data_IF_252054531066
#
_entry.id   IF_252054531066
#
_cell.length_a   1.000
_cell.length_b   1.000
_cell.length_c   1.000
_cell.angle_alpha   90.00
_cell.angle_beta   90.00
_cell.angle_gamma   90.00
#
_symmetry.space_group_name_H-M   'P 1'
#
loop_
_entity.id
_entity.type
_entity.pdbx_description
1 polymer ?
#
# COMPACT_ATOMS: atom_id res chain seq x y z
N UNK A 1 -2.72 13.64 9.43
CA UNK A 1 -3.07 13.41 7.97
C UNK A 1 -4.09 12.51 8.12
N UNK A 2 -5.63 12.66 6.75
CA UNK A 2 -6.33 11.60 6.35
C UNK A 2 -6.34 11.29 4.91
N UNK A 3 -6.05 9.89 4.87
CA UNK A 3 -6.07 9.54 3.27
C UNK A 3 -7.44 8.53 3.47
N UNK A 4 -8.21 8.91 2.45
CA UNK A 4 -8.73 7.90 1.76
C UNK A 4 -9.57 7.01 0.10
N UNK A 5 -9.84 6.25 0.08
CA UNK A 5 -9.82 5.88 -1.45
C UNK A 5 -10.47 4.36 -1.47
N UNK A 6 -10.90 4.24 -2.89
CA UNK A 6 -11.44 2.83 -3.19
C UNK A 6 -10.89 2.69 -4.89
N UNK A 7 -10.54 1.50 -5.07
CA UNK A 7 -9.80 0.57 -6.35
C UNK A 7 -10.41 -0.42 -6.40
N UNK A 8 -10.75 -0.63 -7.45
CA UNK A 8 -11.44 -1.77 -8.40
C UNK A 8 -10.50 -3.09 -8.78
N UNK A 9 -10.30 -4.29 -8.24
CA UNK A 9 -9.19 -5.01 -8.84
C UNK A 9 -10.18 -6.42 -9.28
N UNK A 10 -9.52 -6.77 -10.85
CA UNK A 10 -10.20 -7.55 -11.04
C UNK A 10 -10.13 -8.86 -11.15
N UNK A 11 -10.36 -9.01 -9.79
CA UNK A 11 -10.79 -10.89 -8.96
C UNK A 11 -11.69 -10.93 -7.85
N UNK A 12 -11.92 -11.90 -7.58
CA UNK A 12 -12.71 -12.33 -6.65
C UNK A 12 -12.18 -12.05 -5.30
N UNK A 13 -12.29 -11.70 -3.98
CA UNK A 13 -11.80 -11.53 -2.65
C UNK A 13 -10.81 -12.19 -2.24
N UNK A 14 -11.33 -13.44 -2.44
CA UNK A 14 -10.45 -14.55 -2.33
C UNK A 14 -9.05 -14.41 -3.00
N UNK A 15 -8.75 -14.18 -4.19
CA UNK A 15 -7.53 -13.83 -5.24
C UNK A 15 -6.84 -12.80 -4.84
N UNK A 16 -8.01 -11.35 -4.44
CA UNK A 16 -7.14 -10.63 -3.81
C UNK A 16 -6.64 -10.51 -2.60
N UNK A 17 -7.35 -10.61 -1.78
CA UNK A 17 -6.91 -11.08 -0.62
C UNK A 17 -5.38 -11.98 -0.54
N UNK A 18 -4.92 -12.99 -1.39
CA UNK A 18 -4.16 -13.71 -1.36
C UNK A 18 -2.83 -12.56 -2.21
N UNK A 19 -3.18 -12.35 -2.90
CA UNK A 19 -2.29 -10.86 -3.87
C UNK A 19 -1.43 -9.97 -3.32
N UNK A 20 -2.86 -9.04 -2.32
CA UNK A 20 -2.93 -8.18 -1.35
C UNK A 20 -1.62 -8.48 -0.39
N UNK A 21 -1.70 -9.50 0.07
CA UNK A 21 -0.62 -9.98 0.99
C UNK A 21 0.47 -10.65 0.58
N UNK A 22 0.59 -11.01 -0.46
CA UNK A 22 1.84 -12.01 -1.20
C UNK A 22 2.78 -10.80 -1.12
N UNK A 23 3.93 -11.10 -0.19
CA UNK A 23 5.53 -10.21 -0.26
C UNK A 23 5.78 -10.00 -1.90
N UNK A 24 5.52 -10.60 -2.62
CA UNK A 24 6.01 -10.46 -3.55
C UNK A 24 5.63 -9.24 -4.49
N UNK A 25 4.04 -9.71 -4.48
CA UNK A 25 3.39 -8.66 -5.21
C UNK A 25 3.39 -7.55 -4.82
N UNK A 26 3.57 -7.12 -3.35
CA UNK A 26 3.83 -5.59 -2.18
C UNK A 26 5.00 -5.32 -2.89
N UNK A 27 6.29 -6.09 -2.84
CA UNK A 27 7.68 -5.00 -3.21
C UNK A 27 7.70 -4.77 -4.67
N UNK A 28 6.51 -5.84 -5.39
CA UNK A 28 6.62 -5.45 -6.86
C UNK A 28 5.91 -4.23 -7.26
N UNK A 29 4.75 -3.68 -6.26
CA UNK A 29 3.39 -2.79 -5.98
C UNK A 29 3.95 -1.66 -5.78
N UNK A 30 4.71 -1.52 -4.42
CA UNK A 30 5.21 -0.17 -3.44
C UNK A 30 5.98 0.49 -4.62
N UNK A 31 5.65 2.12 -5.25
CA UNK A 31 6.37 2.43 -5.83
C UNK A 31 7.85 3.25 -4.95
N UNK A 32 8.82 3.19 -6.18
CA UNK A 32 10.16 2.76 -5.57
C UNK A 32 11.00 2.29 -4.73
N UNK A 33 9.99 1.21 -4.82
CA UNK A 33 10.79 0.21 -3.51
C UNK A 33 11.89 -0.43 -4.30
N UNK A 34 13.19 -0.39 -3.24
CA UNK A 34 14.32 -0.89 -3.39
C UNK A 34 14.74 -1.83 -2.95
N UNK A 35 13.96 -2.52 -1.72
CA UNK A 35 14.27 -3.78 -0.69
C UNK A 35 13.00 -3.92 -0.20
N UNK A 36 12.68 -5.09 -0.03
CA UNK A 36 11.37 -5.12 0.51
C UNK A 36 11.61 -6.78 1.47
N UNK A 37 12.07 -6.74 3.08
CA UNK A 37 12.30 -7.93 3.04
C UNK A 37 11.64 -7.91 4.62
N UNK A 38 11.23 -9.44 4.93
CA UNK A 38 10.08 -9.91 6.22
C UNK A 38 10.79 -9.62 7.15
N UNK A 39 10.74 -9.14 8.52
CA UNK A 39 11.05 -9.18 9.31
C UNK A 39 10.26 -9.73 10.75
N UNK A 40 10.44 -10.60 10.60
CA UNK A 40 9.37 -11.65 11.99
C UNK A 40 7.98 -11.65 10.99
N UNK A 41 7.08 -12.38 11.96
CA UNK A 41 5.74 -12.49 11.35
C UNK A 41 4.83 -11.19 10.88
N UNK A 42 4.51 -11.18 9.58
CA UNK A 42 3.45 -10.02 9.14
C UNK A 42 4.25 -8.64 9.06
N UNK A 43 5.30 -8.23 9.43
CA UNK A 43 6.02 -7.83 9.31
C UNK A 43 7.49 -7.25 8.59
N UNK A 44 7.24 -5.97 7.65
CA UNK A 44 8.29 -5.81 6.65
C UNK A 44 9.31 -4.87 6.73
N UNK A 45 10.71 -4.37 6.40
CA UNK A 45 11.64 -3.50 6.27
C UNK A 45 11.32 -3.18 4.58
N UNK A 46 11.34 -1.68 4.60
CA UNK A 46 11.44 -1.15 2.65
C UNK A 46 12.01 -0.28 3.31
N UNK A 47 12.80 -0.21 1.76
CA UNK A 47 13.86 0.99 1.43
C UNK A 47 12.97 1.61 0.22
N UNK A 48 12.72 2.69 -0.02
CA UNK A 48 11.82 3.65 -1.25
C UNK A 48 12.73 4.54 -1.63
N UNK A 49 13.27 4.81 -2.85
CA UNK A 49 13.05 5.92 -3.30
C UNK A 49 11.78 6.54 -4.14
N UNK A 50 11.56 7.74 -3.80
CA UNK A 50 10.76 8.51 -4.11
C UNK A 50 11.02 9.31 -5.07
N UNK A 51 10.46 10.16 -6.09
CA UNK A 51 10.55 10.77 -7.43
C UNK A 51 9.79 11.82 -7.28
N UNK A 52 8.71 12.04 -6.27
CA UNK A 52 7.92 13.30 -5.99
C UNK A 52 8.70 14.42 -5.87
N UNK A 53 8.17 15.62 -6.42
CA UNK A 53 9.05 16.41 -6.42
C UNK A 53 9.24 16.51 -5.00
N UNK A 54 8.37 17.38 -4.52
CA UNK A 54 8.44 17.82 -3.10
C UNK A 54 8.69 16.73 -1.82
N UNK A 55 8.97 15.68 -1.82
CA UNK A 55 9.50 15.04 -0.77
C UNK A 55 10.24 13.63 -1.65
N UNK A 56 11.10 14.47 -2.76
CA UNK A 56 11.95 13.61 -3.60
C UNK A 56 13.13 12.65 -2.81
N UNK A 57 13.67 12.00 -2.17
CA UNK A 57 14.49 11.18 -1.58
C UNK A 57 14.47 10.17 -0.99
N UNK A 58 15.62 9.36 -0.34
CA UNK A 58 15.43 7.80 0.25
C UNK A 58 14.60 7.67 1.42
N UNK A 59 13.88 7.24 1.29
CA UNK A 59 13.49 6.77 3.19
C UNK A 59 13.04 5.33 3.22
N UNK A 60 13.23 4.64 4.68
CA UNK A 60 13.42 3.90 5.19
C UNK A 60 12.24 3.47 6.00
N UNK A 61 11.35 2.46 5.84
CA UNK A 61 10.45 2.35 7.08
C UNK A 61 10.24 0.69 7.09
N UNK A 62 8.85 0.62 7.83
CA UNK A 62 8.70 -0.85 8.48
C UNK A 62 7.01 -1.04 8.21
N UNK A 63 6.36 -1.95 7.98
CA UNK A 63 5.28 -1.94 7.26
C UNK A 63 4.64 -2.80 8.50
N UNK A 64 3.74 -3.25 9.12
CA UNK A 64 3.29 -4.61 9.91
C UNK A 64 1.84 -4.75 9.12
N UNK A 65 1.18 -6.05 8.85
CA UNK A 65 0.17 -6.52 8.86
C UNK A 65 -0.52 -6.57 9.91
N UNK A 66 -1.61 -6.01 10.50
CA UNK A 66 -2.20 -6.06 11.68
C UNK A 66 -4.22 -6.67 11.37
N UNK A 67 -4.77 -7.41 12.56
CA UNK A 67 -5.77 -7.43 12.67
C UNK A 67 -6.62 -8.13 11.52
N UNK A 68 -5.92 -9.03 10.96
CA UNK A 68 -6.23 -9.72 9.61
C UNK A 68 -7.88 -10.40 9.65
N UNK A 69 -8.70 -10.24 8.82
CA UNK A 69 -9.81 -10.78 9.05
C UNK A 69 -9.94 -11.48 7.41
N UNK A 70 -9.53 -12.36 7.01
CA UNK A 70 -8.96 -13.14 5.82
C UNK A 70 -10.40 -13.33 4.83
N UNK A 71 -9.87 -12.79 3.70
CA UNK A 71 -10.91 -12.09 2.29
C UNK A 71 -12.27 -10.64 3.00
N UNK A 72 -11.85 -10.11 3.92
CA UNK A 72 -12.66 -9.22 4.79
C UNK A 72 -11.78 -7.74 4.83
N UNK A 73 -10.76 -8.13 5.84
CA UNK A 73 -10.20 -6.37 5.76
C UNK A 73 -8.79 -6.92 6.60
N UNK A 74 -8.16 -6.22 6.48
CA UNK A 74 -6.80 -5.93 7.12
C UNK A 74 -5.62 -4.48 7.76
N UNK A 75 -5.80 -4.31 8.64
CA UNK A 75 -4.98 -2.52 8.93
C UNK A 75 -3.63 -3.07 9.09
N UNK A 76 -2.78 -1.83 8.32
CA UNK A 76 -1.44 -1.77 8.19
C UNK A 76 -1.07 -0.67 8.88
N UNK A 77 0.25 -1.34 9.78
CA UNK A 77 0.92 -0.33 10.36
C UNK A 77 1.86 0.27 9.96
N UNK A 78 2.18 1.66 9.52
CA UNK A 78 3.49 2.65 9.08
C UNK A 78 4.27 3.03 9.75
N UNK A 79 5.59 2.67 9.27
CA UNK A 79 6.62 4.10 9.92
C UNK A 79 7.76 4.13 8.75
N UNK A 80 8.01 5.57 8.36
CA UNK A 80 9.06 5.58 7.90
C UNK A 80 9.61 7.25 8.02
N UNK A 81 11.10 7.11 7.09
CA UNK A 81 11.87 8.25 7.91
C UNK A 81 12.88 8.52 6.91
N UNK A 82 13.49 9.58 6.60
CA UNK A 82 14.27 10.11 5.58
C UNK A 82 14.41 11.30 5.84
N UNK A 83 15.29 11.90 5.09
CA UNK A 83 16.39 13.14 5.43
C UNK A 83 15.12 14.59 5.22
N UNK A 84 14.32 14.35 4.83
CA UNK A 84 13.35 15.19 4.60
C UNK A 84 11.95 15.42 5.75
N UNK A 85 11.89 13.98 6.40
CA UNK A 85 10.87 13.59 7.56
C UNK A 85 10.44 12.42 7.91
N UNK A 86 9.75 12.41 8.60
CA UNK A 86 8.83 10.85 9.20
C UNK A 86 7.53 10.76 8.77
N UNK A 87 7.21 9.89 9.16
CA UNK A 87 5.82 9.48 8.41
C UNK A 87 5.28 8.46 9.82
N UNK A 88 4.53 8.24 10.38
CA UNK A 88 3.87 7.06 11.13
C UNK A 88 2.50 7.24 11.38
N UNK A 89 1.77 5.68 11.05
CA UNK A 89 0.39 5.81 10.97
C UNK A 89 -0.14 4.55 10.29
N UNK A 90 -1.31 4.53 10.45
CA UNK A 90 -2.18 3.19 9.85
C UNK A 90 -3.23 3.46 8.98
N UNK A 91 -3.59 2.09 8.37
CA UNK A 91 -4.88 2.18 7.19
C UNK A 91 -5.45 1.02 7.57
N UNK A 92 -7.21 0.94 7.20
CA UNK A 92 -7.24 0.07 7.53
C UNK A 92 -8.12 0.14 5.88
N UNK A 93 -7.88 -1.45 5.37
CA UNK A 93 -7.80 -2.13 3.75
C UNK A 93 -9.01 -3.00 4.15
N UNK A 94 -10.60 -2.75 3.17
CA UNK A 94 -11.49 -3.16 3.53
C UNK A 94 -11.94 -3.96 2.08
N UNK A 95 -12.31 -5.04 1.83
CA UNK A 95 -12.46 -6.13 0.59
C UNK A 95 -13.98 -6.46 0.40
N UNK A 96 -14.38 -5.40 -0.20
CA UNK A 96 -16.27 -6.08 -0.92
C UNK A 96 -16.10 -6.39 -2.79
N UNK A 97 -16.92 -7.33 -2.76
CA UNK A 97 -17.34 -7.98 -3.91
C UNK A 97 -18.57 -7.53 -4.42
N UNK A 98 -18.79 -6.39 -5.77
CA UNK A 98 -19.50 -5.95 -6.56
C UNK A 98 -20.19 -6.89 -7.25
N UNK A 99 -19.55 -7.76 -7.71
CA UNK A 99 -19.77 -8.66 -8.67
C UNK A 99 -18.78 -9.73 -8.74
N UNK A 100 -19.01 -10.85 -9.37
CA UNK A 100 -18.62 -12.00 -9.71
C UNK A 100 -17.21 -11.33 -10.51
N UNK A 101 -15.89 -12.14 -10.21
CA UNK A 101 -14.27 -11.20 -10.67
C UNK A 101 -14.63 -10.02 -10.60
N UNK A 102 -14.64 -9.13 -9.39
CA UNK A 102 -14.61 -7.89 -9.53
C UNK A 102 -14.64 -7.25 -7.80
N UNK A 103 -13.67 -7.01 -6.81
CA UNK A 103 -13.54 -6.45 -5.77
C UNK A 103 -12.98 -5.14 -5.48
N UNK A 104 -13.60 -3.90 -4.98
CA UNK A 104 -13.86 -2.80 -4.40
C UNK A 104 -12.46 -2.96 -3.22
N UNK A 105 -11.12 -2.88 -2.85
CA UNK A 105 -10.71 -2.42 -1.82
C UNK A 105 -10.69 -0.97 -1.73
N UNK A 106 -11.32 -0.64 -0.22
CA UNK A 106 -11.22 0.66 0.31
C UNK A 106 -10.38 0.98 1.70
N UNK A 107 -9.47 2.26 1.43
CA UNK A 107 -8.79 2.44 2.30
C UNK A 107 -8.81 3.37 3.03
N UNK A 108 -8.76 3.30 4.33
CA UNK A 108 -9.34 4.72 4.91
C UNK A 108 -7.78 4.86 6.24
N UNK A 109 -7.12 5.91 6.04
CA UNK A 109 -5.88 6.05 7.06
C UNK A 109 -5.74 7.18 7.38
N UNK A 110 -4.94 7.24 8.54
CA UNK A 110 -4.65 8.46 9.27
C UNK A 110 -2.92 8.27 9.61
N UNK A 111 -2.25 9.67 9.78
CA UNK A 111 -0.83 9.67 10.09
C UNK A 111 -0.39 10.47 10.48
N UNK A 112 0.91 10.86 11.15
CA UNK A 112 0.96 11.63 11.63
C UNK A 112 2.76 11.97 10.73
N UNK A 113 2.59 13.01 10.95
CA UNK A 113 4.16 13.85 9.74
C UNK A 113 4.81 14.54 10.72
N UNK A 114 6.28 14.35 10.26
CA UNK A 114 7.56 15.44 11.15
C UNK A 114 8.77 15.97 10.13
N UNK A 115 9.44 16.48 10.82
CA UNK A 115 10.45 17.33 10.02
C UNK A 115 10.07 17.73 8.88
N UNK A 116 10.85 18.16 7.85
CA UNK A 116 10.09 19.13 6.26
C UNK A 116 8.85 18.67 6.40
N UNK A 117 8.20 17.71 6.39
CA UNK A 117 6.93 17.38 5.75
C UNK A 117 6.09 18.10 6.62
N UNK A 118 6.05 18.38 7.74
CA UNK A 118 5.22 19.42 8.61
C UNK A 118 5.23 20.56 8.03
N UNK A 119 6.27 21.17 7.29
CA UNK A 119 6.14 22.65 6.18
C UNK A 119 5.27 22.31 4.97
N UNK A 120 5.48 21.37 4.44
CA UNK A 120 4.69 20.91 3.34
C UNK A 120 3.25 21.31 2.91
N UNK A 121 2.84 21.06 4.50
CA UNK A 121 1.65 21.16 4.69
C UNK A 121 0.60 19.89 4.13
N UNK A 122 -0.83 19.59 4.99
CA UNK A 122 -1.31 18.59 4.98
C UNK A 122 -2.08 18.04 3.74
N UNK A 123 -2.37 19.40 2.22
CA UNK A 123 -3.38 19.05 1.33
C UNK A 123 -2.33 18.71 0.21
N UNK A 124 -1.43 19.26 0.46
CA UNK A 124 -0.22 19.16 -0.75
C UNK A 124 0.36 17.47 -0.29
N UNK A 125 0.81 17.14 0.87
CA UNK A 125 1.33 15.62 1.17
C UNK A 125 -0.22 14.60 0.94
N UNK A 126 -1.66 15.18 1.55
CA UNK A 126 -2.62 14.50 0.94
C UNK A 126 -2.42 14.08 -0.88
N UNK A 127 -2.55 14.95 -1.65
CA UNK A 127 -2.42 14.99 -3.19
C UNK A 127 -1.25 13.89 -3.24
N UNK A 128 0.19 13.92 -2.79
CA UNK A 128 1.37 12.73 -2.75
C UNK A 128 0.71 11.65 -2.51
N UNK A 129 0.30 11.15 -1.52
CA UNK A 129 -0.10 9.52 -0.66
C UNK A 129 -1.25 9.26 -1.96
N UNK A 130 -2.47 10.15 -2.28
CA UNK A 130 -3.42 9.54 -3.13
C UNK A 130 -2.26 9.45 -4.72
N UNK A 131 -1.50 9.98 -5.02
CA UNK A 131 -0.96 9.79 -6.26
C UNK A 131 -0.13 8.37 -6.15
N UNK A 132 0.23 8.14 -4.94
CA UNK A 132 0.97 6.76 -4.73
C UNK A 132 0.43 5.56 -3.99
N UNK A 133 -0.74 6.36 -3.58
CA UNK A 133 -1.70 4.56 -3.81
C UNK A 133 -2.39 4.54 -5.23
N UNK A 134 -2.14 5.45 -5.89
CA UNK A 134 -2.76 5.10 -7.74
C UNK A 134 -1.98 4.62 -8.05
N UNK A 135 -0.55 4.83 -8.16
CA UNK A 135 0.65 4.19 -8.44
C UNK A 135 0.17 2.34 -8.23
N UNK A 136 0.13 2.43 -6.48
CA UNK A 136 0.39 1.22 -5.95
C UNK A 136 -0.58 0.44 -6.17
N UNK A 137 -2.02 0.99 -6.37
CA UNK A 137 -3.03 0.06 -6.69
C UNK A 137 -3.40 -0.36 -8.58
N UNK A 138 -2.71 0.52 -9.54
CA UNK A 138 -1.95 0.44 -10.88
C UNK A 138 -1.22 -0.82 -10.93
N UNK A 139 -0.53 -0.64 -10.10
CA UNK A 139 0.55 -2.09 -9.86
C UNK A 139 -0.17 -3.19 -9.68
N UNK A 140 -0.61 -3.19 -8.62
CA UNK A 140 -1.36 -4.72 -7.96
C UNK A 140 -2.75 -5.03 -8.76
N UNK A 141 -2.94 -3.99 -9.63
CA UNK A 141 -4.19 -4.65 -10.12
C UNK A 141 -3.33 -5.81 -11.60
N UNK A 142 -1.93 -5.15 -11.71
CA UNK A 142 -1.27 -6.03 -12.74
C UNK A 142 -0.83 -7.33 -12.33
N UNK A 143 -0.64 -7.35 -10.68
CA UNK A 143 -0.24 -8.54 -9.94
C UNK A 143 -1.83 -9.48 -10.03
N UNK A 144 -2.40 -9.10 -9.65
CA UNK A 144 -3.86 -9.81 -9.64
C UNK A 144 -4.30 -10.35 -11.20
N UNK A 145 -3.86 -9.11 -12.14
CA UNK A 145 -4.50 -10.13 -13.33
C UNK A 145 -3.41 -11.23 -13.55
N UNK A 146 -1.82 -10.89 -13.68
CA UNK A 146 -0.74 -12.13 -13.78
C UNK A 146 -1.28 -13.59 -12.87
N UNK A 147 -1.94 -13.73 -11.70
CA UNK A 147 -2.39 -14.53 -11.13
C UNK A 147 -3.75 -14.68 -11.16
N UNK A 148 -4.57 -14.44 -11.72
CA UNK A 148 -5.78 -14.61 -12.56
C UNK A 148 -5.53 -15.65 -13.78
N UNK A 149 -4.73 -15.07 -14.50
CA UNK A 149 -3.70 -15.92 -15.86
C UNK A 149 -3.24 -16.98 -15.18
N UNK A 150 -1.95 -16.97 -14.37
CA UNK A 150 -1.89 -18.63 -14.18
C UNK A 150 -2.32 -19.20 -13.57
N UNK A 151 -3.74 -18.67 -12.67
CA UNK A 151 -4.09 -20.52 -12.01
C UNK A 151 -5.00 -20.71 -13.66
N UNK A 152 -5.42 -19.61 -14.46
CA UNK A 152 -6.24 -20.48 -15.65
C UNK A 152 -5.54 -20.87 -16.38
N UNK A 153 -4.44 -20.92 -16.53
CA UNK A 153 -3.41 -21.90 -17.63
C UNK A 153 -2.86 -23.05 -17.12
N UNK A 154 -3.42 -23.36 -15.74
CA UNK A 154 -3.31 -24.74 -14.93
C UNK A 154 -4.59 -25.88 -14.85
#
# INVERSE_FOLDING_TARGET
MKINGSYKLPADPETVWSVLLDPDALAKSIPGAKSFAPEGDDAYTVDLSVSVATIRGDYSGRVVVADQQPRSSFKLIVEGKGAKGALSGSALFTLSQVKPGETVVSVEGEGEIAGLFARVGQRMLGGVAKLLMKQFFGNMKKQVQASVKAAAAD
#
